data_IF_636704174810
#
_entry.id   IF_636704174810
#
_cell.length_a   1.000
_cell.length_b   1.000
_cell.length_c   1.000
_cell.angle_alpha   90.00
_cell.angle_beta   90.00
_cell.angle_gamma   90.00
#
_symmetry.space_group_name_H-M   'P 1'
#
loop_
_entity.id
_entity.type
_entity.pdbx_description
1 polymer ?
#
# COMPACT_ATOMS: atom_id res chain seq x y z
N UNK A 1 -11.07 16.09 -3.25
CA UNK A 1 -10.86 14.61 -3.15
C UNK A 1 -11.94 13.96 -2.98
N UNK A 2 -12.67 13.63 -4.32
CA UNK A 2 -13.95 12.80 -4.88
C UNK A 2 -14.10 11.56 -4.80
N UNK A 3 -14.29 11.14 -3.51
CA UNK A 3 -14.65 9.47 -3.46
C UNK A 3 -15.92 9.20 -4.58
N UNK A 4 -15.72 8.38 -5.82
CA UNK A 4 -16.59 7.96 -6.44
C UNK A 4 -17.77 7.14 -5.93
N UNK A 5 -18.36 7.44 -4.64
CA UNK A 5 -19.36 6.51 -4.39
C UNK A 5 -20.37 6.06 -5.20
N UNK A 6 -19.52 4.62 -6.38
CA UNK A 6 -20.45 3.85 -6.92
C UNK A 6 -21.68 3.18 -6.24
N UNK A 7 -22.82 3.67 -5.95
CA UNK A 7 -23.56 3.20 -5.23
C UNK A 7 -23.88 2.18 -6.36
N UNK A 8 -23.31 0.91 -6.22
CA UNK A 8 -23.78 -0.54 -6.39
C UNK A 8 -24.01 -0.98 -4.61
N UNK A 9 -25.33 -1.10 -4.07
CA UNK A 9 -24.94 -1.91 -2.61
C UNK A 9 -24.36 -2.58 -2.41
N UNK A 10 -23.01 -2.45 -1.68
CA UNK A 10 -22.50 -3.65 -1.06
C UNK A 10 -23.48 -4.10 0.29
N UNK A 11 -24.11 -5.30 0.02
CA UNK A 11 -25.27 -5.92 0.73
C UNK A 11 -24.20 -6.32 1.91
N UNK A 12 -24.20 -6.07 2.78
CA UNK A 12 -23.73 -5.79 4.18
C UNK A 12 -23.83 -7.12 5.25
N UNK A 13 -24.72 -7.91 4.34
CA UNK A 13 -25.07 -9.20 5.09
C UNK A 13 -23.65 -10.17 3.66
N UNK A 14 -23.21 -10.10 3.74
CA UNK A 14 -22.13 -10.63 2.51
C UNK A 14 -20.57 -10.81 3.01
N UNK A 15 -20.34 -10.44 4.54
CA UNK A 15 -19.29 -10.54 5.33
C UNK A 15 -18.44 -11.66 4.59
N UNK A 16 -18.89 -13.13 4.38
CA UNK A 16 -18.75 -14.54 4.07
C UNK A 16 -18.08 -13.84 2.61
N UNK A 17 -18.00 -12.91 2.00
CA UNK A 17 -16.87 -12.64 0.42
C UNK A 17 -15.59 -12.75 0.54
N UNK A 18 -15.19 -13.46 -0.65
CA UNK A 18 -13.84 -14.04 -0.81
C UNK A 18 -12.84 -12.33 -0.53
N UNK A 19 -11.99 -11.79 0.49
CA UNK A 19 -11.30 -11.06 0.56
C UNK A 19 -10.50 -10.11 -0.53
N UNK A 20 -9.85 -11.65 -0.93
CA UNK A 20 -9.22 -11.10 -1.97
C UNK A 20 -9.59 -11.09 -3.62
N UNK A 21 -10.88 -11.28 -3.71
CA UNK A 21 -12.04 -11.47 -4.65
C UNK A 21 -11.38 -9.58 -5.34
N UNK A 22 -11.58 -9.70 -7.09
CA UNK A 22 -10.96 -8.43 -7.70
C UNK A 22 -12.19 -7.29 -7.29
N UNK A 23 -12.15 -6.35 -7.23
CA UNK A 23 -12.83 -4.68 -7.07
C UNK A 23 -13.97 -5.29 -5.56
N UNK A 24 -13.72 -5.86 -4.92
CA UNK A 24 -14.15 -6.41 -3.71
C UNK A 24 -14.30 -5.05 -2.37
N UNK A 25 -13.13 -4.13 -2.46
CA UNK A 25 -13.10 -2.80 -1.63
C UNK A 25 -14.18 -2.12 -2.03
N UNK A 26 -14.72 -1.45 -0.99
CA UNK A 26 -15.56 -0.49 -1.07
C UNK A 26 -15.06 1.01 -1.69
N UNK A 27 -13.75 0.97 -1.24
CA UNK A 27 -12.64 2.20 -2.01
C UNK A 27 -12.24 2.05 -3.56
N UNK A 28 -12.44 3.00 -4.12
CA UNK A 28 -12.28 3.49 -5.99
C UNK A 28 -11.84 5.10 -6.15
N UNK A 29 -10.53 5.14 -6.30
CA UNK A 29 -10.02 6.28 -6.39
C UNK A 29 -10.47 6.76 -7.78
N UNK A 30 -10.00 8.16 -8.57
CA UNK A 30 -10.39 8.97 -9.41
C UNK A 30 -9.69 8.65 -11.05
N UNK A 31 -8.77 7.65 -10.90
CA UNK A 31 -8.35 6.60 -11.72
C UNK A 31 -9.27 5.60 -12.38
N UNK A 32 -9.82 5.90 -13.37
CA UNK A 32 -10.72 4.49 -14.76
C UNK A 32 -10.10 3.21 -14.49
N UNK A 33 -10.80 2.35 -14.24
CA UNK A 33 -10.53 1.15 -14.23
C UNK A 33 -10.44 0.18 -15.17
N UNK A 34 -8.98 -0.66 -15.18
CA UNK A 34 -8.88 -1.17 -16.67
C UNK A 34 -8.48 -0.39 -18.43
N UNK A 35 -8.62 0.92 -17.84
CA UNK A 35 -8.33 1.67 -19.22
C UNK A 35 -6.71 1.32 -19.95
N UNK A 36 -6.20 1.21 -19.35
CA UNK A 36 -4.31 0.89 -19.49
C UNK A 36 -4.39 -0.66 -20.15
N UNK A 37 -4.90 -0.91 -18.96
CA UNK A 37 -4.11 -2.65 -19.27
C UNK A 37 -5.31 -3.82 -18.19
N UNK A 38 -5.44 -4.49 -19.37
CA UNK A 38 -7.17 -5.47 -18.84
C UNK A 38 -6.63 -6.35 -17.49
N UNK A 39 -5.18 -6.80 -17.26
CA UNK A 39 -4.80 -7.01 -15.73
C UNK A 39 -4.60 -5.86 -15.05
N UNK A 40 -4.61 -4.39 -14.60
CA UNK A 40 -4.37 -4.19 -13.61
C UNK A 40 -5.54 -3.07 -13.63
N UNK A 41 -6.64 -2.83 -12.42
CA UNK A 41 -7.32 -1.95 -12.33
C UNK A 41 -6.79 -0.50 -12.46
N UNK A 42 -6.52 0.12 -11.66
CA UNK A 42 -5.63 0.84 -11.67
C UNK A 42 -4.41 1.53 -12.07
N UNK A 43 -3.85 1.72 -13.40
CA UNK A 43 -2.48 1.42 -13.82
C UNK A 43 -1.52 2.39 -13.48
N UNK A 44 -1.73 3.79 -13.48
CA UNK A 44 -0.92 4.76 -13.20
C UNK A 44 -0.61 4.56 -11.25
N UNK A 45 -1.89 4.70 -10.66
CA UNK A 45 -1.67 4.29 -9.13
C UNK A 45 -0.85 3.16 -8.82
N UNK A 46 -1.23 2.34 -9.90
CA UNK A 46 -0.04 1.10 -9.52
C UNK A 46 1.41 1.27 -10.06
N UNK A 47 1.73 1.59 -10.98
CA UNK A 47 2.91 2.43 -11.48
C UNK A 47 3.66 3.42 -10.39
N UNK A 48 3.19 4.20 -10.30
CA UNK A 48 3.51 4.99 -9.81
C UNK A 48 3.98 4.63 -8.15
N UNK A 49 3.86 3.72 -7.33
CA UNK A 49 4.28 3.13 -6.45
C UNK A 49 6.10 2.28 -6.73
N UNK A 50 6.99 2.40 -7.90
CA UNK A 50 7.65 2.04 -8.14
C UNK A 50 8.85 3.13 -7.08
N UNK A 51 8.52 3.50 -6.38
CA UNK A 51 9.63 4.28 -6.08
C UNK A 51 9.56 3.87 -4.73
N UNK A 52 8.49 3.53 -4.10
CA UNK A 52 8.51 2.39 -2.65
C UNK A 52 9.64 1.42 -2.98
N UNK A 53 9.95 1.08 -4.08
CA UNK A 53 11.09 -0.31 -3.97
C UNK A 53 12.11 0.55 -4.71
N UNK A 54 12.17 2.00 -5.03
CA UNK A 54 13.37 2.03 -5.54
C UNK A 54 14.51 2.98 -4.32
N UNK A 55 13.49 4.13 -3.93
CA UNK A 55 14.34 5.10 -2.54
C UNK A 55 14.63 4.00 -1.43
N UNK A 56 13.84 3.46 -0.97
CA UNK A 56 14.09 2.84 0.13
C UNK A 56 15.64 1.77 0.12
N UNK A 57 15.57 0.75 -0.50
CA UNK A 57 16.76 0.37 -1.00
C UNK A 57 18.54 1.19 -0.94
N UNK A 58 17.81 2.00 -1.65
CA UNK A 58 19.23 3.21 -1.98
C UNK A 58 19.48 3.42 -1.23
N UNK A 59 18.23 4.08 0.31
CA UNK A 59 18.75 4.71 1.52
C UNK A 59 18.76 3.94 2.25
N UNK A 60 18.52 2.79 2.46
CA UNK A 60 19.25 1.71 3.32
C UNK A 60 20.88 1.45 2.88
N UNK A 61 21.08 1.79 1.55
CA UNK A 61 22.84 1.87 1.37
C UNK A 61 23.37 3.02 1.57
N UNK A 62 22.67 3.79 1.57
CA UNK A 62 23.28 5.43 1.83
C UNK A 62 23.63 5.39 3.21
N UNK A 63 22.69 5.12 4.42
CA UNK A 63 22.64 5.54 5.41
C UNK A 63 23.08 4.29 6.47
N UNK A 64 24.03 3.58 5.57
CA UNK A 64 24.74 2.16 6.21
C UNK A 64 25.64 2.71 7.57
N UNK A 65 26.61 3.61 7.34
CA UNK A 65 27.39 4.48 8.39
C UNK A 65 26.45 4.52 9.42
N UNK A 66 25.25 5.45 9.15
CA UNK A 66 25.05 6.22 10.23
C UNK A 66 24.37 5.24 11.36
N UNK A 67 23.30 3.82 10.19
CA UNK A 67 22.68 3.15 11.35
C UNK A 67 23.55 2.31 11.93
N UNK A 68 25.06 2.11 11.53
CA UNK A 68 25.69 1.26 12.71
C UNK A 68 26.14 2.58 13.98
N UNK A 69 25.83 3.74 13.53
CA UNK A 69 26.65 4.51 15.21
C UNK A 69 25.73 5.09 16.08
N UNK A 70 23.99 5.35 15.21
CA UNK A 70 22.92 5.86 15.93
C UNK A 70 22.09 4.86 16.15
N UNK A 71 21.37 3.90 15.52
CA UNK A 71 20.28 2.83 15.51
C UNK A 71 20.22 2.52 14.50
N UNK A 72 20.14 0.84 14.32
CA UNK A 72 19.53 0.15 13.24
C UNK A 72 18.09 0.06 13.20
N UNK A 73 17.39 0.86 13.86
CA UNK A 73 15.83 1.07 13.70
C UNK A 73 15.78 2.04 12.58
N UNK A 74 16.67 2.60 12.04
CA UNK A 74 16.20 3.34 10.45
C UNK A 74 16.18 2.26 9.33
N UNK A 75 17.17 0.95 9.25
CA UNK A 75 16.88 0.38 8.17
C UNK A 75 15.74 -1.10 8.47
N UNK A 76 14.48 -0.52 9.65
CA UNK A 76 13.77 -0.89 9.42
C UNK A 76 12.42 -0.34 8.80
N UNK A 77 12.15 0.55 9.22
CA UNK A 77 11.46 2.06 8.73
C UNK A 77 11.59 1.90 7.25
N UNK A 78 13.20 1.57 6.68
CA UNK A 78 13.13 1.84 4.94
C UNK A 78 12.78 0.32 4.69
N UNK A 79 12.66 -0.65 5.31
CA UNK A 79 12.09 -2.17 4.68
C UNK A 79 10.19 -2.19 5.00
N UNK A 80 9.78 -1.11 6.05
CA UNK A 80 8.66 -1.09 6.24
C UNK A 80 7.80 -0.57 4.83
N UNK A 81 8.59 0.56 4.68
CA UNK A 81 8.17 1.64 3.41
C UNK A 81 7.98 0.58 1.96
N UNK A 82 8.77 -0.49 1.73
CA UNK A 82 8.96 -1.54 1.05
C UNK A 82 7.73 -2.31 0.83
N UNK A 83 7.15 -2.69 2.05
CA UNK A 83 5.98 -3.11 2.90
C UNK A 83 4.95 -2.23 2.05
N UNK A 84 4.88 -1.09 2.51
CA UNK A 84 3.46 -0.20 1.84
C UNK A 84 3.47 -0.07 0.23
N UNK A 85 4.73 0.08 -0.30
CA UNK A 85 4.61 0.09 -1.63
C UNK A 85 4.40 -1.89 -1.95
N UNK A 86 4.77 -3.15 -1.71
CA UNK A 86 3.87 -3.82 -1.75
C UNK A 86 2.43 -3.84 -1.47
N UNK A 87 1.82 -3.80 -0.57
CA UNK A 87 0.51 -3.22 -0.06
C UNK A 87 -0.47 -2.55 -1.23
N UNK A 88 0.04 -1.22 -1.24
CA UNK A 88 -0.62 -0.12 -2.59
C UNK A 88 -0.39 -0.75 -3.74
N UNK A 89 0.50 -2.01 -4.43
CA UNK A 89 0.50 -2.00 -5.45
C UNK A 89 -0.55 -3.13 -5.84
N UNK A 90 -0.65 -3.77 -4.54
CA UNK A 90 -1.66 -5.29 -4.91
C UNK A 90 -3.17 -4.44 -4.80
N UNK A 91 -2.97 -3.57 -4.12
CA UNK A 91 -4.37 -2.86 -3.92
C UNK A 91 -4.69 -2.02 -5.33
N UNK A 92 -4.21 -1.13 -5.93
CA UNK A 92 -4.44 -0.27 -7.03
C UNK A 92 -4.58 -1.46 -8.12
N UNK A 93 -3.51 -2.87 -8.26
CA UNK A 93 -4.47 -3.48 -9.17
C UNK A 93 -5.32 -4.58 -9.23
N UNK A 94 -5.82 -4.82 -8.26
CA UNK A 94 -6.97 -5.66 -7.94
C UNK A 94 -8.45 -4.93 -7.52
N UNK A 95 -8.13 -3.86 -6.32
CA UNK A 95 -8.80 -3.31 -5.64
C UNK A 95 -9.48 -3.83 -4.86
N UNK A 96 -8.93 -5.07 -4.38
CA UNK A 96 -9.96 -5.93 -3.52
C UNK A 96 -9.55 -5.73 -1.73
N UNK A 97 -10.19 -5.96 -1.22
CA UNK A 97 -10.11 -5.81 0.26
C UNK A 97 -9.45 -6.13 0.68
N UNK A 98 -8.63 -7.24 1.02
CA UNK A 98 -7.30 -7.80 1.38
C UNK A 98 -6.47 -6.78 1.33
N UNK A 99 -6.37 -6.47 -0.23
CA UNK A 99 -5.09 -5.18 -0.49
C UNK A 99 -5.11 -3.69 -0.17
N UNK A 100 -6.82 -3.19 0.38
CA UNK A 100 -6.59 -2.18 1.01
C UNK A 100 -6.43 -2.56 2.48
N UNK A 101 -6.48 -3.84 3.05
CA UNK A 101 -6.05 -3.80 4.34
C UNK A 101 -5.07 -4.22 4.59
N UNK A 102 -4.08 -4.42 3.94
CA UNK A 102 -2.58 -4.31 3.70
C UNK A 102 -2.32 -3.27 3.92
N UNK A 103 -2.35 -2.71 2.45
CA UNK A 103 -2.11 -0.94 2.54
C UNK A 103 -2.37 -0.03 3.65
N UNK A 104 -3.71 0.02 3.96
CA UNK A 104 -3.55 0.81 5.31
C UNK A 104 -3.12 0.15 6.75
N UNK A 105 -2.64 -1.46 7.02
CA UNK A 105 -2.01 -1.56 8.24
C UNK A 105 -1.05 -1.36 7.83
N UNK A 106 -0.05 -1.44 6.75
CA UNK A 106 0.85 -1.31 6.76
C UNK A 106 1.90 0.05 6.73
N UNK A 107 1.07 1.56 6.28
CA UNK A 107 0.92 2.57 7.01
C UNK A 107 1.11 2.43 8.57
N UNK A 108 0.02 2.24 9.20
CA UNK A 108 0.14 1.99 10.75
C UNK A 108 1.33 1.53 11.65
N UNK A 109 1.50 0.61 10.82
CA UNK A 109 2.74 -0.13 11.38
C UNK A 109 4.41 0.98 11.41
N UNK A 110 4.60 1.29 9.94
CA UNK A 110 5.33 2.06 10.29
C UNK A 110 5.11 3.67 11.37
N UNK A 111 4.38 3.80 11.04
CA UNK A 111 3.64 4.78 12.11
C UNK A 111 4.18 4.37 14.18
N UNK A 112 3.71 3.38 14.60
CA UNK A 112 4.20 2.66 15.45
C UNK A 112 5.11 1.78 15.88
N UNK A 113 5.90 1.39 14.68
CA UNK A 113 7.43 0.83 14.83
C UNK A 113 8.42 2.44 14.92
N UNK A 114 8.16 3.48 14.18
CA UNK A 114 8.65 4.38 14.05
C UNK A 114 8.97 5.24 15.10
N UNK A 115 7.55 5.43 16.09
CA UNK A 115 7.42 6.05 17.16
C UNK A 115 8.41 5.39 18.13
N UNK A 116 8.15 3.90 18.34
CA UNK A 116 8.62 3.19 18.99
C UNK A 116 10.29 2.90 19.27
N UNK A 117 10.89 3.29 18.32
CA UNK A 117 12.36 3.27 17.54
C UNK A 117 13.16 4.82 17.69
N UNK A 118 12.23 5.82 17.95
CA UNK A 118 12.97 7.11 17.47
C UNK A 118 12.15 8.19 18.91
N UNK A 119 11.79 7.67 19.90
CA UNK A 119 11.14 8.21 21.03
C UNK A 119 11.79 7.53 22.12
#
# INVERSE_FOLDING_TARGET
>A
MYIKTSISKVNLNNLNGNPFRLGSSKVDWCEPNYVVSEYIAEFWNTVSNIFFFLVPPLMIFLFRPYSKRVANGIAILWILLIIIGIGSVYFHATLSLAGQLLDEKSILWVLVIGYARFL
#
